data_IF_779462415377
#
_entry.id   IF_779462415377
#
_cell.length_a   1.000
_cell.length_b   1.000
_cell.length_c   1.000
_cell.angle_alpha   90.00
_cell.angle_beta   90.00
_cell.angle_gamma   90.00
#
_symmetry.space_group_name_H-M   'P 1'
#
loop_
_entity.id
_entity.type
_entity.pdbx_description
1 polymer ?
#
# COMPACT_ATOMS: atom_id res chain seq x y z
N UNK A 1 8.08 22.61 -21.70
CA UNK A 1 8.07 24.08 -21.41
C UNK A 1 7.02 24.04 -20.23
N UNK A 2 8.01 24.50 -18.99
CA UNK A 2 7.97 24.42 -17.22
C UNK A 2 6.39 24.23 -16.68
N UNK A 3 6.26 22.70 -16.04
CA UNK A 3 5.56 22.44 -15.43
C UNK A 3 5.28 23.67 -13.77
N UNK A 4 4.46 24.27 -13.57
CA UNK A 4 4.79 25.41 -12.61
C UNK A 4 3.37 24.23 -11.44
N UNK A 5 4.33 24.14 -10.60
CA UNK A 5 3.44 23.80 -9.13
C UNK A 5 2.68 24.87 -8.65
N UNK A 6 1.60 24.47 -8.58
CA UNK A 6 0.19 24.90 -8.00
C UNK A 6 0.55 24.75 -6.71
N UNK A 7 0.77 25.39 -5.65
CA UNK A 7 0.90 25.19 -4.03
C UNK A 7 -0.49 26.43 -3.72
N UNK A 8 -1.65 25.89 -3.13
CA UNK A 8 -3.04 26.39 -2.93
C UNK A 8 -2.87 26.09 -1.64
N UNK A 9 -2.33 27.33 -0.38
CA UNK A 9 -2.34 27.28 0.70
C UNK A 9 -3.71 27.87 1.07
N UNK A 10 -4.89 27.50 1.34
CA UNK A 10 -6.46 27.63 1.68
C UNK A 10 -6.31 27.29 3.23
N UNK A 11 -6.19 28.54 4.11
CA UNK A 11 -5.77 29.02 5.48
C UNK A 11 -7.69 29.43 5.47
N UNK A 12 -8.36 28.01 6.14
CA UNK A 12 -9.70 28.10 6.90
C UNK A 12 -9.67 26.62 7.06
N UNK A 13 -11.00 26.27 8.14
CA UNK A 13 -11.23 25.41 8.86
C UNK A 13 -12.14 23.80 7.76
N UNK A 14 -11.29 24.03 7.02
CA UNK A 14 -10.98 22.81 5.83
C UNK A 14 -10.02 21.91 5.61
N UNK A 15 -10.61 20.55 5.48
CA UNK A 15 -9.70 19.57 4.96
C UNK A 15 -8.23 20.13 3.99
N UNK A 16 -7.29 19.43 3.82
CA UNK A 16 -6.33 19.78 3.39
C UNK A 16 -6.35 18.27 1.96
N UNK A 17 -6.37 19.07 1.10
CA UNK A 17 -6.20 17.93 0.22
C UNK A 17 -4.81 17.91 0.00
N UNK A 18 -4.11 16.42 -0.22
CA UNK A 18 -3.14 16.27 -0.57
C UNK A 18 -3.45 15.48 -1.86
N UNK A 19 -3.04 15.49 -3.23
CA UNK A 19 -3.45 14.90 -4.21
C UNK A 19 -2.02 14.28 -4.92
N UNK A 20 -1.92 13.29 -4.72
CA UNK A 20 -0.94 12.93 -5.33
C UNK A 20 -0.96 12.16 -7.29
N UNK A 21 -1.15 13.54 -7.94
CA UNK A 21 -1.45 13.78 -9.50
C UNK A 21 -2.99 13.60 -9.83
N UNK A 22 -3.49 14.55 -9.80
CA UNK A 22 -4.18 15.17 -10.94
C UNK A 22 -3.18 15.70 -12.39
N UNK A 23 -3.72 14.70 -13.33
CA UNK A 23 -3.42 15.09 -15.24
C UNK A 23 -4.43 16.98 -15.01
N UNK A 24 -3.94 17.41 -15.45
CA UNK A 24 -4.37 18.69 -16.50
C UNK A 24 -5.48 18.47 -16.75
N UNK A 25 -6.66 18.68 -16.03
CA UNK A 25 -8.44 19.18 -17.06
C UNK A 25 -8.01 20.85 -17.73
N UNK A 26 -7.68 21.21 -18.45
CA UNK A 26 -8.27 22.23 -19.19
C UNK A 26 -9.32 22.77 -19.34
N UNK A 27 -10.20 23.36 -18.33
CA UNK A 27 -11.50 24.44 -18.13
C UNK A 27 -11.46 25.49 -18.13
N UNK A 28 -11.36 26.71 -18.61
CA UNK A 28 -11.18 28.07 -18.73
C UNK A 28 -12.54 28.70 -17.83
N UNK A 29 -12.51 28.35 -16.67
CA UNK A 29 -13.87 28.95 -16.06
C UNK A 29 -13.94 30.55 -15.90
N UNK A 30 -14.61 31.44 -16.74
CA UNK A 30 -14.65 32.81 -16.85
C UNK A 30 -15.60 32.97 -15.33
N UNK A 31 -14.97 33.21 -14.34
CA UNK A 31 -15.34 34.19 -12.94
C UNK A 31 -16.30 35.30 -13.24
N UNK A 32 -17.84 35.23 -12.92
CA UNK A 32 -18.40 36.58 -12.87
C UNK A 32 -18.43 36.84 -11.37
N UNK A 33 -18.28 38.36 -10.94
CA UNK A 33 -18.80 38.05 -9.28
C UNK A 33 -19.85 37.89 -8.71
N UNK A 34 -20.53 37.58 -7.49
CA UNK A 34 -22.15 37.45 -7.45
C UNK A 34 -21.82 37.25 -5.75
N UNK A 35 -22.65 38.70 -5.07
CA UNK A 35 -22.35 39.02 -4.06
C UNK A 35 -22.60 37.82 -2.48
N UNK A 36 -21.62 38.86 -1.45
CA UNK A 36 -21.82 38.37 -0.03
C UNK A 36 -22.80 38.23 0.42
N UNK A 37 -23.72 36.99 1.07
CA UNK A 37 -24.46 37.22 2.29
C UNK A 37 -23.42 36.90 3.19
N UNK A 38 -23.77 37.54 4.51
CA UNK A 38 -23.70 37.39 5.75
C UNK A 38 -24.61 36.41 6.48
N UNK A 39 -23.96 35.39 7.01
CA UNK A 39 -24.45 34.24 7.81
C UNK A 39 -23.50 34.41 9.33
N UNK A 40 -24.77 34.55 10.27
CA UNK A 40 -24.56 34.85 11.75
C UNK A 40 -24.03 34.05 12.21
N UNK A 41 -23.00 33.80 13.17
CA UNK A 41 -22.88 32.79 14.38
C UNK A 41 -24.06 32.99 15.30
N UNK A 42 -24.77 31.49 15.38
CA UNK A 42 -24.95 31.13 16.98
C UNK A 42 -25.59 30.04 17.06
N UNK A 43 -25.45 29.13 17.87
CA UNK A 43 -25.66 27.54 18.92
C UNK A 43 -26.17 26.46 18.39
N UNK A 44 -26.03 25.44 18.56
CA UNK A 44 -26.15 23.96 18.17
C UNK A 44 -27.63 23.79 18.67
N UNK A 45 -28.09 23.18 17.53
CA UNK A 45 -29.54 22.36 17.97
C UNK A 45 -29.56 21.36 17.69
N UNK A 46 -29.39 20.05 18.18
CA UNK A 46 -29.55 18.52 18.14
C UNK A 46 -31.41 18.64 17.14
N UNK A 47 -31.25 18.03 15.98
CA UNK A 47 -32.02 17.47 15.51
C UNK A 47 -32.41 16.04 15.12
N UNK A 48 -32.59 15.27 15.90
CA UNK A 48 -33.02 13.66 15.73
C UNK A 48 -33.83 13.47 14.85
N UNK A 49 -33.82 13.21 13.63
CA UNK A 49 -34.77 12.50 12.97
C UNK A 49 -34.40 11.18 12.48
N UNK A 50 -35.25 10.43 13.33
CA UNK A 50 -35.55 9.33 12.77
C UNK A 50 -36.11 8.78 11.61
N UNK A 51 -35.25 8.10 11.23
CA UNK A 51 -35.91 7.57 9.52
C UNK A 51 -35.69 5.79 10.18
N UNK A 52 -36.41 5.36 9.27
CA UNK A 52 -37.33 3.75 9.42
C UNK A 52 -36.04 3.41 8.23
N UNK A 53 -35.76 1.97 9.04
CA UNK A 53 -35.38 0.63 7.56
C UNK A 53 -34.01 1.42 6.89
N UNK A 54 -32.99 1.27 7.18
CA UNK A 54 -31.92 0.81 6.00
C UNK A 54 -31.59 -0.54 7.23
N UNK A 55 -31.06 -1.51 5.99
CA UNK A 55 -30.42 -2.51 6.59
C UNK A 55 -29.03 -3.01 6.75
N UNK A 56 -28.72 -2.62 7.88
CA UNK A 56 -27.59 -2.38 8.25
C UNK A 56 -26.83 -4.03 8.46
N UNK A 57 -25.93 -4.48 7.94
CA UNK A 57 -25.57 -6.41 8.37
C UNK A 57 -24.74 -5.62 9.91
N UNK A 58 -25.38 -5.24 10.45
CA UNK A 58 -24.31 -5.02 12.21
C UNK A 58 -24.16 -6.80 12.42
N UNK A 59 -22.95 -6.83 12.60
CA UNK A 59 -22.17 -8.24 13.03
C UNK A 59 -21.86 -7.79 14.36
N UNK A 60 -22.23 -8.47 15.37
CA UNK A 60 -21.98 -8.38 16.41
C UNK A 60 -20.69 -8.18 17.11
N UNK A 61 -20.34 -7.46 17.97
CA UNK A 61 -18.99 -7.04 18.69
C UNK A 61 -18.76 -8.72 19.46
N UNK A 62 -18.07 -9.19 18.83
CA UNK A 62 -17.23 -10.66 19.60
C UNK A 62 -16.14 -9.74 20.61
N UNK A 63 -16.17 -9.64 22.10
CA UNK A 63 -15.17 -9.56 23.00
C UNK A 63 -14.39 -11.06 22.39
N UNK A 64 -13.46 -10.55 22.72
CA UNK A 64 -11.92 -11.10 22.20
C UNK A 64 -11.23 -10.98 23.76
N UNK A 65 -11.46 -12.13 24.82
CA UNK A 65 -10.40 -12.65 25.87
C UNK A 65 -8.96 -12.47 25.57
N UNK A 66 -8.16 -11.50 26.11
CA UNK A 66 -6.77 -11.36 26.24
C UNK A 66 -5.89 -12.63 26.47
N UNK A 67 -5.24 -12.95 25.41
CA UNK A 67 -4.41 -13.94 25.52
C UNK A 67 -3.18 -13.77 24.42
N UNK A 68 -2.18 -14.14 24.67
CA UNK A 68 -0.91 -14.53 23.61
C UNK A 68 -0.31 -13.50 23.00
N UNK A 69 0.40 -12.89 23.20
CA UNK A 69 2.24 -12.31 22.52
C UNK A 69 2.40 -13.33 21.42
N UNK A 70 1.53 -13.15 20.58
CA UNK A 70 2.62 -13.85 19.16
C UNK A 70 1.97 -13.23 17.92
N UNK A 71 3.01 -12.90 17.40
CA UNK A 71 2.54 -12.52 15.82
C UNK A 71 1.31 -11.45 15.45
N UNK A 72 1.36 -10.33 15.77
CA UNK A 72 -0.44 -9.42 14.92
C UNK A 72 -0.78 -10.33 13.76
N UNK A 73 -2.20 -10.91 13.80
CA UNK A 73 -2.86 -11.49 13.36
C UNK A 73 -2.77 -10.85 11.89
N UNK A 74 -2.56 -9.74 11.84
CA UNK A 74 -2.87 -8.88 10.32
C UNK A 74 -1.49 -9.48 9.58
N UNK A 75 -0.36 -9.80 10.25
CA UNK A 75 0.93 -9.94 9.38
C UNK A 75 0.39 -11.52 8.57
N UNK A 76 -0.64 -12.15 9.48
CA UNK A 76 -0.88 -13.74 8.52
C UNK A 76 -1.72 -13.54 7.72
N UNK A 77 -2.18 -12.51 7.74
CA UNK A 77 -3.26 -12.56 6.58
C UNK A 77 -2.65 -12.19 4.77
N UNK A 78 -1.29 -11.50 4.72
CA UNK A 78 -0.37 -11.20 4.15
C UNK A 78 0.34 -12.35 3.26
N UNK A 79 0.10 -13.88 3.74
CA UNK A 79 1.38 -14.96 3.65
C UNK A 79 1.95 -15.29 3.54
N UNK A 80 3.07 -13.93 4.66
CA UNK A 80 4.21 -14.21 4.96
C UNK A 80 4.66 -15.29 5.65
N UNK A 81 5.38 -15.92 5.30
CA UNK A 81 5.58 -17.13 5.95
C UNK A 81 7.33 -16.70 6.75
N UNK A 82 8.27 -16.05 6.41
CA UNK A 82 9.62 -15.63 6.60
C UNK A 82 9.23 -15.17 8.08
N UNK A 83 10.04 -15.26 9.00
CA UNK A 83 10.10 -14.89 10.20
C UNK A 83 11.52 -13.91 10.87
N UNK A 84 11.14 -12.55 11.67
CA UNK A 84 12.41 -12.03 11.91
C UNK A 84 12.60 -12.07 13.17
N UNK A 85 14.04 -12.39 13.53
CA UNK A 85 15.03 -12.78 14.87
C UNK A 85 16.03 -11.50 15.02
N UNK A 86 16.08 -10.75 15.78
CA UNK A 86 17.31 -10.19 16.45
C UNK A 86 18.14 -11.20 17.37
N UNK A 87 19.21 -11.11 17.25
CA UNK A 87 20.36 -11.60 17.69
C UNK A 87 21.68 -10.11 17.99
N UNK A 88 22.30 -10.78 19.28
CA UNK A 88 23.75 -9.65 19.42
C UNK A 88 24.58 -10.57 18.12
N UNK A 89 24.59 -12.19 18.10
CA UNK A 89 25.95 -13.31 17.50
C UNK A 89 24.79 -13.89 16.50
N UNK A 90 25.97 -14.02 15.60
CA UNK A 90 25.07 -14.91 14.28
C UNK A 90 24.75 -16.71 14.72
N UNK A 91 23.63 -16.52 15.00
CA UNK A 91 23.55 -18.12 15.25
C UNK A 91 24.05 -19.46 14.53
N UNK A 92 24.06 -20.05 15.19
CA UNK A 92 24.53 -21.18 14.44
C UNK A 92 24.18 -22.24 13.76
N UNK A 93 22.72 -22.29 13.66
CA UNK A 93 21.78 -23.05 12.73
C UNK A 93 21.55 -22.00 11.51
N UNK A 94 22.07 -20.56 11.15
CA UNK A 94 22.19 -20.36 9.46
C UNK A 94 22.51 -21.06 8.60
N UNK A 95 21.85 -20.82 7.43
CA UNK A 95 22.59 -21.44 6.06
C UNK A 95 23.30 -20.78 5.27
N UNK A 96 23.11 -18.91 5.80
CA UNK A 96 24.16 -18.06 4.87
C UNK A 96 23.83 -17.20 6.13
N UNK A 97 24.96 -16.24 5.90
CA UNK A 97 26.13 -14.95 6.37
C UNK A 97 26.21 -13.85 5.69
N UNK A 98 24.89 -12.82 5.36
CA UNK A 98 25.30 -11.95 4.60
C UNK A 98 26.30 -10.68 5.23
N UNK A 99 27.52 -10.30 4.66
CA UNK A 99 28.30 -9.27 5.38
C UNK A 99 28.33 -7.95 4.22
N UNK A 100 28.53 -7.04 4.64
CA UNK A 100 28.68 -5.54 4.12
C UNK A 100 30.01 -5.77 3.40
N UNK A 101 29.72 -4.92 2.15
CA UNK A 101 31.21 -4.65 1.78
C UNK A 101 31.37 -3.37 0.96
N UNK A 102 32.39 -2.26 1.64
CA UNK A 102 32.11 -1.08 0.51
C UNK A 102 32.88 -1.18 -0.52
N UNK A 103 33.07 -0.19 -1.43
CA UNK A 103 33.80 0.08 -2.70
C UNK A 103 35.18 0.30 -2.05
N UNK A 104 35.35 1.07 -1.10
CA UNK A 104 36.84 1.38 -0.44
C UNK A 104 36.90 0.51 1.03
N UNK A 105 37.74 0.79 1.97
CA UNK A 105 37.94 0.01 3.32
C UNK A 105 38.17 -1.44 3.61
N UNK A 106 38.11 -2.16 4.65
CA UNK A 106 38.80 -3.61 4.72
C UNK A 106 37.43 -3.78 4.57
N UNK A 107 37.89 -5.33 4.33
CA UNK A 107 36.89 -6.29 3.55
C UNK A 107 36.83 -7.18 4.79
N UNK A 108 35.44 -7.97 5.54
CA UNK A 108 35.42 -8.66 6.65
C UNK A 108 35.84 -9.90 6.65
N UNK A 109 37.14 -10.11 7.58
CA UNK A 109 37.55 -11.40 7.38
C UNK A 109 36.82 -12.87 7.32
N UNK A 110 35.70 -12.69 7.25
CA UNK A 110 34.99 -14.00 7.42
C UNK A 110 34.28 -14.49 6.30
N UNK A 111 34.56 -13.61 5.03
CA UNK A 111 34.56 -13.74 3.64
C UNK A 111 35.92 -14.62 3.40
N UNK A 112 36.94 -14.41 3.77
CA UNK A 112 38.09 -15.31 3.22
C UNK A 112 38.72 -15.12 2.21
N UNK A 113 38.25 -13.68 1.68
CA UNK A 113 38.55 -12.99 0.51
C UNK A 113 39.41 -11.49 0.33
N UNK A 114 40.34 -11.14 -0.09
CA UNK A 114 40.57 -10.02 0.09
C UNK A 114 39.80 -9.21 -0.79
N UNK A 115 40.39 -7.75 -1.23
CA UNK A 115 40.16 -6.94 -2.17
C UNK A 115 39.75 -7.37 -3.58
N UNK A 116 41.36 -7.82 -3.82
CA UNK A 116 41.76 -8.66 -5.09
C UNK A 116 41.06 -9.51 -5.60
N UNK A 117 40.78 -10.35 -4.65
CA UNK A 117 39.99 -11.41 -4.97
C UNK A 117 38.71 -11.41 -5.21
N UNK A 118 38.41 -10.21 -4.24
CA UNK A 118 36.64 -10.09 -5.00
C UNK A 118 36.60 -9.15 -6.27
N UNK A 119 37.72 -8.53 -6.44
CA UNK A 119 37.78 -7.85 -7.57
C UNK A 119 37.93 -8.71 -9.03
N UNK A 120 38.66 -10.15 -8.75
CA UNK A 120 39.13 -10.42 -9.55
C UNK A 120 37.47 -11.51 -10.09
N UNK A 121 36.39 -11.58 -9.30
CA UNK A 121 35.29 -12.14 -9.48
C UNK A 121 33.89 -11.14 -9.91
N UNK A 122 34.87 -10.23 -10.31
CA UNK A 122 34.15 -9.11 -10.87
C UNK A 122 32.77 -8.00 -9.56
N UNK A 123 33.30 -8.51 -8.12
CA UNK A 123 33.19 -7.60 -6.80
C UNK A 123 33.86 -6.06 -6.34
N UNK A 124 32.76 -5.62 -6.77
CA UNK A 124 33.99 -4.11 -6.45
C UNK A 124 32.89 -3.63 -5.26
N UNK A 125 32.09 -3.71 -4.57
CA UNK A 125 31.23 -3.29 -3.64
C UNK A 125 30.57 -2.17 -4.08
N UNK A 126 30.18 -2.26 -5.21
CA UNK A 126 29.14 -1.08 -5.41
C UNK A 126 27.56 -1.74 -5.25
N UNK A 127 26.72 -1.13 -4.65
CA UNK A 127 25.45 -0.57 -4.27
C UNK A 127 24.69 -2.02 -4.93
N UNK A 128 24.15 -2.97 -4.21
CA UNK A 128 22.99 -3.85 -4.68
C UNK A 128 24.04 -5.24 -5.40
N UNK A 129 25.54 -5.08 -5.81
CA UNK A 129 26.20 -6.20 -5.71
C UNK A 129 26.76 -7.49 -4.99
N UNK A 130 26.54 -8.48 -5.11
CA UNK A 130 26.40 -9.36 -4.30
C UNK A 130 27.40 -10.80 -5.09
N UNK A 131 28.03 -11.84 -4.38
CA UNK A 131 28.58 -12.48 -4.36
C UNK A 131 28.70 -13.74 -2.98
N UNK A 132 28.28 -15.07 -3.28
CA UNK A 132 27.87 -16.23 -2.36
C UNK A 132 29.37 -16.67 -2.85
N UNK A 133 30.40 -16.96 -1.40
CA UNK A 133 31.54 -17.70 -0.83
C UNK A 133 30.90 -19.13 -0.23
N UNK A 134 31.07 -19.96 -0.84
CA UNK A 134 30.40 -21.40 -0.44
C UNK A 134 31.60 -21.30 0.59
N UNK A 135 31.10 -22.37 1.81
CA UNK A 135 31.74 -22.72 3.04
C UNK A 135 31.74 -24.18 3.11
N UNK A 136 32.86 -24.78 3.21
CA UNK A 136 32.85 -26.15 2.91
C UNK A 136 32.52 -26.93 4.73
N UNK A 137 32.11 -26.18 5.69
CA UNK A 137 32.00 -26.84 6.67
C UNK A 137 31.07 -25.83 7.63
N UNK A 138 30.70 -24.62 6.85
CA UNK A 138 29.67 -23.82 7.63
C UNK A 138 28.68 -22.84 6.75
N UNK A 139 28.28 -22.02 7.36
CA UNK A 139 27.10 -21.49 6.76
C UNK A 139 27.82 -20.53 5.47
N UNK A 140 26.98 -20.76 4.23
CA UNK A 140 27.83 -19.52 3.23
C UNK A 140 27.59 -17.99 3.49
N UNK A 141 29.11 -17.95 2.95
CA UNK A 141 29.57 -15.92 2.88
C UNK A 141 28.80 -15.44 1.76
N UNK A 142 28.01 -14.51 2.04
CA UNK A 142 27.37 -13.51 1.41
C UNK A 142 27.80 -12.10 1.20
N UNK A 143 28.69 -11.73 0.08
CA UNK A 143 29.10 -10.35 0.46
C UNK A 143 28.01 -9.34 0.29
N UNK A 144 27.83 -8.43 0.03
CA UNK A 144 26.95 -7.10 -0.19
C UNK A 144 27.90 -5.95 -0.51
N UNK A 145 27.74 -5.65 -1.70
CA UNK A 145 28.58 -4.33 -1.70
C UNK A 145 26.98 -2.68 -1.49
N UNK A 146 27.91 -2.16 -0.43
CA UNK A 146 26.92 -1.15 0.10
C UNK A 146 27.24 0.13 -0.07
N UNK A 147 28.76 0.68 -1.28
CA UNK A 147 28.88 1.57 -2.10
C UNK A 147 29.76 2.23 -1.15
N UNK A 148 30.19 3.50 -1.11
CA UNK A 148 31.27 4.02 -0.64
C UNK A 148 30.57 4.24 0.80
N UNK A 149 31.74 4.58 1.54
CA UNK A 149 31.61 4.61 3.11
C UNK A 149 30.85 6.47 3.51
N UNK A 150 30.37 5.75 4.54
CA UNK A 150 29.37 7.62 4.52
C UNK A 150 28.30 7.94 3.47
N UNK A 151 27.50 7.33 2.54
CA UNK A 151 26.61 7.43 1.28
C UNK A 151 25.42 6.43 1.85
N UNK A 152 25.90 5.97 2.64
CA UNK A 152 24.59 5.00 2.96
C UNK A 152 23.43 5.94 3.48
N UNK A 153 22.43 5.07 2.64
CA UNK A 153 21.39 5.51 3.16
C UNK A 153 19.89 4.30 3.27
N UNK A 154 18.91 5.07 3.68
CA UNK A 154 17.49 3.94 4.02
C UNK A 154 17.61 3.16 2.70
N UNK A 155 17.24 3.41 1.50
CA UNK A 155 16.41 2.90 0.11
C UNK A 155 18.20 2.22 0.15
N UNK A 156 19.55 2.85 0.51
CA UNK A 156 20.19 1.56 0.03
C UNK A 156 20.58 0.64 0.88
N UNK A 157 19.95 0.42 2.48
CA UNK A 157 19.98 -0.64 3.17
C UNK A 157 18.93 -1.68 2.62
N UNK A 158 17.56 -0.70 2.65
CA UNK A 158 16.82 -1.46 1.48
C UNK A 158 16.66 -2.39 0.24
N UNK A 159 17.44 -2.01 -0.65
CA UNK A 159 18.00 -2.60 -1.70
C UNK A 159 18.90 -3.51 -1.21
N UNK A 160 19.91 -3.43 -0.10
CA UNK A 160 21.24 -4.21 -0.28
C UNK A 160 20.53 -5.59 0.70
N UNK A 161 19.42 -5.32 1.34
CA UNK A 161 19.12 -6.55 1.88
C UNK A 161 18.15 -7.32 1.15
N UNK A 162 17.39 -6.82 0.48
CA UNK A 162 16.88 -7.23 -1.10
C UNK A 162 17.71 -8.44 -1.89
N UNK A 163 19.04 -7.80 -2.66
CA UNK A 163 20.08 -8.15 -3.11
C UNK A 163 20.39 -9.91 -2.06
N UNK A 164 20.39 -9.25 -0.59
CA UNK A 164 20.69 -10.74 -0.06
C UNK A 164 20.21 -11.56 -0.22
N UNK A 165 18.90 -11.47 0.15
CA UNK A 165 17.63 -12.80 0.22
C UNK A 165 17.60 -13.30 -1.34
N UNK A 166 18.37 -12.34 -2.14
CA UNK A 166 17.98 -13.00 -3.61
C UNK A 166 19.05 -14.17 -3.93
N UNK A 167 19.99 -13.17 -3.92
CA UNK A 167 21.45 -13.96 -3.73
C UNK A 167 21.92 -15.38 -2.54
N UNK A 168 20.93 -15.15 -1.92
CA UNK A 168 20.36 -16.70 -0.98
C UNK A 168 20.18 -17.65 -1.53
N UNK A 169 19.59 -17.52 -2.66
CA UNK A 169 18.89 -18.98 -3.26
C UNK A 169 17.62 -19.84 -2.46
N UNK A 170 18.31 -21.10 -2.24
CA UNK A 170 17.53 -21.71 -1.45
C UNK A 170 17.61 -22.00 -0.29
N UNK A 171 18.28 -21.03 0.61
CA UNK A 171 19.00 -20.93 1.94
C UNK A 171 18.03 -20.31 2.69
N UNK A 172 17.12 -21.67 3.63
CA UNK A 172 16.00 -20.72 4.87
C UNK A 172 16.38 -19.94 5.88
N UNK A 173 17.57 -19.67 6.54
CA UNK A 173 17.86 -19.59 7.49
C UNK A 173 18.99 -18.22 6.87
N UNK A 174 18.64 -16.59 6.98
CA UNK A 174 19.86 -16.06 6.27
C UNK A 174 19.98 -14.80 7.66
N UNK A 175 21.22 -14.53 8.10
CA UNK A 175 21.50 -13.76 8.66
C UNK A 175 22.77 -12.48 8.28
N UNK A 176 22.28 -11.38 8.76
CA UNK A 176 23.28 -10.00 8.27
C UNK A 176 23.42 -9.08 9.30
N UNK A 177 23.99 -8.19 9.00
CA UNK A 177 24.70 -6.80 10.01
C UNK A 177 24.39 -5.82 9.44
N UNK A 178 23.14 -5.80 8.61
CA UNK A 178 23.55 -4.65 7.42
C UNK A 178 22.45 -3.71 8.51
N UNK A 179 21.52 -3.98 9.44
CA UNK A 179 20.99 -2.90 10.89
C UNK A 179 21.88 -2.63 11.46
N UNK A 180 22.91 -3.19 11.69
CA UNK A 180 24.00 -2.67 12.77
C UNK A 180 25.00 -1.67 12.33
N UNK A 181 25.26 -1.09 10.68
CA UNK A 181 25.88 -0.21 10.02
C UNK A 181 25.49 1.05 10.54
N UNK A 182 27.11 2.22 10.87
CA UNK A 182 26.92 3.47 11.07
C UNK A 182 26.52 4.06 10.08
N UNK A 183 25.92 5.63 10.15
CA UNK A 183 25.46 6.27 9.51
C UNK A 183 23.65 6.71 9.17
N UNK A 184 23.47 5.63 9.53
CA UNK A 184 21.64 5.46 9.63
C UNK A 184 20.96 5.37 11.27
N UNK A 185 19.78 5.64 11.20
CA UNK A 185 19.42 5.46 12.61
C UNK A 185 18.94 4.11 13.00
N UNK A 186 19.31 3.20 14.17
CA UNK A 186 19.06 1.87 14.27
C UNK A 186 17.27 1.66 14.08
N UNK A 187 16.45 2.09 14.20
CA UNK A 187 15.17 1.75 13.83
C UNK A 187 14.98 1.86 12.50
N UNK A 188 15.58 2.97 11.69
CA UNK A 188 15.07 3.74 10.23
C UNK A 188 15.93 2.18 9.68
N UNK A 189 17.56 1.89 9.94
CA UNK A 189 17.69 0.74 9.57
C UNK A 189 17.49 -0.31 9.41
N UNK A 190 17.25 -1.31 10.37
CA UNK A 190 15.99 -2.30 11.11
C UNK A 190 15.29 -2.29 10.30
N UNK A 191 14.55 -1.39 10.04
CA UNK A 191 13.25 -0.98 9.43
C UNK A 191 13.17 -1.37 7.35
N UNK A 192 14.36 -1.12 6.82
CA UNK A 192 14.56 -0.99 5.59
C UNK A 192 15.40 -2.41 5.74
N UNK A 193 16.24 -2.96 6.38
CA UNK A 193 16.67 -4.49 5.70
C UNK A 193 15.82 -5.34 6.57
N UNK A 194 14.54 -5.22 7.12
CA UNK A 194 13.14 -6.24 7.28
C UNK A 194 12.63 -5.88 6.12
N UNK A 195 11.88 -4.68 5.66
CA UNK A 195 11.30 -4.59 4.64
C UNK A 195 12.10 -4.97 3.53
N UNK A 196 13.10 -4.93 2.56
CA UNK A 196 13.86 -5.52 1.68
C UNK A 196 13.71 -6.85 1.69
N UNK A 197 14.48 -7.55 2.69
CA UNK A 197 14.39 -9.01 2.89
C UNK A 197 13.05 -9.71 2.82
N UNK A 198 11.82 -8.95 3.02
CA UNK A 198 10.72 -9.70 3.38
C UNK A 198 9.91 -9.35 1.88
N UNK A 199 10.48 -8.85 1.42
CA UNK A 199 9.70 -7.62 0.16
C UNK A 199 10.31 -8.38 -1.10
N UNK A 200 11.56 -9.08 -0.95
CA UNK A 200 12.59 -9.93 -2.18
C UNK A 200 12.23 -10.89 -2.34
N UNK A 201 11.41 -11.96 -0.79
CA UNK A 201 11.06 -13.18 -0.84
C UNK A 201 9.55 -13.15 -1.41
N UNK A 202 9.02 -12.18 -1.43
CA UNK A 202 7.56 -12.28 -2.12
C UNK A 202 7.70 -13.34 -3.40
N UNK A 203 6.28 -13.96 -3.06
CA UNK A 203 6.31 -15.17 -4.39
C UNK A 203 4.53 -14.92 -4.15
N UNK A 204 3.89 -14.76 -5.56
CA UNK A 204 2.66 -14.96 -5.82
C UNK A 204 2.06 -16.14 -5.79
N UNK A 205 1.30 -16.61 -4.89
CA UNK A 205 1.24 -18.25 -5.01
C UNK A 205 -0.26 -18.37 -4.89
N UNK A 206 -1.04 -17.55 -4.91
CA UNK A 206 -2.69 -17.37 -5.76
C UNK A 206 -2.81 -18.18 -7.03
N UNK A 207 -3.78 -19.57 -6.94
CA UNK A 207 -4.41 -20.59 -7.97
C UNK A 207 -3.23 -21.34 -8.57
N UNK A 208 -2.25 -21.49 -8.13
CA UNK A 208 -0.99 -22.46 -8.62
C UNK A 208 -1.37 -23.79 -7.63
N UNK A 209 -1.64 -25.01 -8.00
CA UNK A 209 -1.28 -26.15 -7.21
C UNK A 209 0.08 -26.31 -6.60
N UNK A 210 1.20 -26.06 -7.52
CA UNK A 210 2.21 -26.43 -6.90
C UNK A 210 2.92 -24.69 -6.86
N UNK A 211 3.05 -23.84 -5.97
CA UNK A 211 3.04 -22.43 -6.27
C UNK A 211 4.64 -22.55 -5.92
N UNK A 212 5.82 -21.53 -6.55
CA UNK A 212 6.45 -21.12 -6.52
C UNK A 212 7.12 -20.20 -4.80
N UNK A 213 7.48 -20.84 -3.75
CA UNK A 213 7.75 -20.94 -2.28
C UNK A 213 8.97 -19.46 -2.19
N UNK A 214 9.02 -18.78 -1.74
CA UNK A 214 10.80 -18.25 -1.29
C UNK A 214 10.83 -19.67 -0.38
N UNK A 215 12.55 -19.77 -0.37
CA UNK A 215 12.92 -20.57 0.92
C UNK A 215 13.40 -20.20 1.68
N UNK A 216 13.50 -18.59 1.72
CA UNK A 216 13.58 -18.11 3.12
C UNK A 216 12.47 -18.08 4.31
N UNK A 217 13.16 -18.89 5.45
CA UNK A 217 11.93 -18.95 6.49
C UNK A 217 12.13 -17.94 8.04
N UNK A 218 13.49 -17.62 7.69
CA UNK A 218 14.24 -16.41 8.97
C UNK A 218 15.28 -15.35 8.63
N UNK A 219 14.76 -14.72 8.71
CA UNK A 219 16.04 -13.22 8.24
C UNK A 219 16.25 -13.12 10.04
N UNK A 220 17.50 -13.02 10.55
CA UNK A 220 18.29 -12.24 11.02
C UNK A 220 19.19 -11.77 11.42
N UNK A 221 18.85 -10.46 12.04
CA UNK A 221 19.05 -9.37 12.17
C UNK A 221 20.49 -9.46 13.41
N UNK A 222 21.85 -9.33 12.78
CA UNK A 222 22.93 -9.27 13.97
C UNK A 222 23.18 -7.64 14.66
N UNK A 223 22.75 -7.14 15.23
CA UNK A 223 22.85 -6.17 15.86
C UNK A 223 23.61 -5.82 17.38
N UNK A 224 24.76 -5.01 17.48
CA UNK A 224 25.45 -4.80 18.65
C UNK A 224 23.83 -4.24 19.81
N UNK A 225 24.73 -4.38 21.13
CA UNK A 225 23.92 -4.16 22.22
C UNK A 225 22.59 -2.59 22.19
N UNK A 226 23.79 -1.67 21.94
CA UNK A 226 23.86 -0.50 21.68
C UNK A 226 22.35 -0.26 20.77
N UNK A 227 22.10 -0.81 19.56
CA UNK A 227 21.36 -0.75 18.47
C UNK A 227 19.82 -1.38 18.70
N UNK A 228 20.76 -2.30 19.62
CA UNK A 228 19.27 -3.71 19.99
C UNK A 228 17.77 -3.32 19.86
N UNK A 229 17.45 -2.04 21.07
CA UNK A 229 15.94 -1.62 20.97
C UNK A 229 15.63 -1.15 19.82
N UNK A 230 16.81 0.21 19.11
CA UNK A 230 16.15 0.44 17.83
C UNK A 230 15.96 -0.27 16.68
N UNK A 231 16.65 -1.87 17.11
CA UNK A 231 16.29 -2.68 16.09
C UNK A 231 14.73 -3.42 16.22
N UNK A 232 14.52 -3.58 17.28
CA UNK A 232 13.37 -4.23 17.75
C UNK A 232 12.27 -3.15 17.25
N UNK A 233 12.11 -2.14 17.55
CA UNK A 233 11.37 -1.00 17.08
C UNK A 233 11.41 -1.03 15.58
N UNK A 234 12.14 -1.09 15.09
CA UNK A 234 12.51 -1.36 13.49
C UNK A 234 11.49 -2.07 12.84
N UNK A 235 11.85 -3.37 13.39
CA UNK A 235 11.75 -4.64 12.94
C UNK A 235 9.95 -4.88 12.97
N UNK A 236 9.54 -4.87 13.87
CA UNK A 236 8.44 -4.53 14.22
C UNK A 236 7.67 -3.67 13.18
N UNK A 237 8.19 -2.71 12.81
CA UNK A 237 7.23 -1.70 11.60
C UNK A 237 7.55 -2.20 10.52
N UNK A 238 9.26 -2.64 10.23
CA UNK A 238 8.98 -3.41 8.73
C UNK A 238 8.38 -4.50 8.62
N UNK A 239 8.23 -5.34 9.69
CA UNK A 239 7.37 -5.91 9.12
C UNK A 239 5.72 -6.09 9.02
N UNK A 240 5.47 -5.18 9.54
CA UNK A 240 4.06 -4.05 9.41
C UNK A 240 4.15 -3.64 7.66
N UNK A 241 4.63 -2.84 7.46
CA UNK A 241 4.99 -2.37 6.16
C UNK A 241 4.80 -2.97 4.55
N UNK A 242 6.09 -4.60 5.41
CA UNK A 242 6.16 -5.98 4.46
C UNK A 242 4.68 -6.23 4.12
N UNK A 243 4.61 -6.66 5.06
CA UNK A 243 3.09 -7.23 5.13
C UNK A 243 2.11 -6.74 4.22
N UNK A 244 1.63 -5.35 4.46
CA UNK A 244 0.77 -4.29 3.91
C UNK A 244 0.99 -4.57 2.50
N UNK A 245 2.47 -3.83 1.94
CA UNK A 245 2.84 -4.55 0.46
C UNK A 245 2.34 -5.70 -0.03
N UNK A 246 2.54 -6.83 0.53
CA UNK A 246 2.81 -8.57 0.42
C UNK A 246 0.89 -8.35 -0.09
N UNK A 247 0.15 -8.26 0.92
CA UNK A 247 -1.31 -7.71 0.52
C UNK A 247 -1.56 -7.15 -0.23
N UNK A 248 -1.47 -6.12 -0.83
CA UNK A 248 -1.67 -5.13 -2.16
C UNK A 248 -1.30 -5.94 -3.03
N UNK A 249 -0.12 -6.42 -2.90
CA UNK A 249 0.53 -7.08 -4.63
C UNK A 249 -0.34 -8.32 -4.19
N UNK A 250 -0.97 -9.29 -3.28
CA UNK A 250 -1.77 -9.88 -3.73
C UNK A 250 -2.72 -10.10 -4.31
N UNK A 251 -3.92 -8.72 -3.57
CA UNK A 251 -4.93 -8.11 -4.64
C UNK A 251 -4.43 -8.13 -6.01
N UNK A 252 -3.56 -7.23 -5.64
CA UNK A 252 -3.25 -7.08 -7.63
C UNK A 252 -3.34 -7.69 -8.51
N UNK A 253 -2.23 -8.46 -8.52
CA UNK A 253 -2.01 -9.94 -8.72
C UNK A 253 -3.05 -11.22 -8.94
N UNK A 254 -4.13 -11.48 -8.43
CA UNK A 254 -5.16 -11.83 -8.32
C UNK A 254 -5.64 -11.59 -9.92
N UNK A 255 -6.49 -12.62 -10.76
CA UNK A 255 -6.87 -12.44 -11.58
C UNK A 255 -8.14 -12.27 -11.31
N UNK A 256 -8.80 -10.84 -12.58
CA UNK A 256 -9.97 -10.29 -12.07
C UNK A 256 -11.45 -11.28 -12.16
N UNK A 257 -11.39 -12.39 -12.31
CA UNK A 257 -12.10 -13.81 -12.19
C UNK A 257 -12.99 -13.89 -10.70
N UNK A 258 -11.35 -14.10 -10.20
CA UNK A 258 -11.14 -14.52 -8.63
C UNK A 258 -11.21 -12.86 -7.94
N UNK A 259 -10.97 -11.86 -8.52
CA UNK A 259 -11.15 -10.62 -7.42
C UNK A 259 -12.02 -9.22 -7.95
N UNK A 260 -13.18 -9.66 -8.03
CA UNK A 260 -14.38 -8.57 -8.23
C UNK A 260 -14.79 -7.60 -6.95
N UNK A 261 -15.77 -6.78 -7.11
CA UNK A 261 -15.70 -6.22 -6.28
C UNK A 261 -16.25 -6.60 -4.56
N UNK A 262 -17.11 -7.93 -5.06
CA UNK A 262 -17.31 -8.11 -3.81
C UNK A 262 -16.25 -9.44 -3.22
N UNK A 263 -15.68 -9.92 -4.53
CA UNK A 263 -14.35 -10.54 -3.25
C UNK A 263 -13.38 -9.65 -2.68
N UNK A 264 -13.34 -8.63 -3.13
CA UNK A 264 -12.52 -6.84 -2.32
C UNK A 264 -13.07 -7.10 -1.02
N UNK A 265 -14.21 -6.71 -1.10
CA UNK A 265 -15.07 -6.39 0.31
C UNK A 265 -15.23 -7.47 1.38
N UNK A 266 -15.30 -8.72 0.69
CA UNK A 266 -15.24 -9.73 1.49
C UNK A 266 -13.39 -9.64 2.16
N UNK A 267 -12.51 -9.93 0.95
CA UNK A 267 -11.17 -9.35 2.20
C UNK A 267 -10.88 -8.12 3.08
N UNK A 268 -11.32 -7.33 3.02
CA UNK A 268 -12.08 -5.96 3.40
C UNK A 268 -12.16 -6.08 4.57
N UNK A 269 -13.49 -7.01 4.97
CA UNK A 269 -14.30 -7.53 6.31
C UNK A 269 -13.15 -8.86 6.61
N UNK A 270 -12.54 -9.40 6.35
CA UNK A 270 -11.27 -9.99 6.83
C UNK A 270 -10.57 -9.39 7.56
N UNK A 271 -9.69 -8.22 7.05
CA UNK A 271 -8.87 -7.48 7.08
C UNK A 271 -9.39 -6.78 8.50
N UNK A 272 -10.40 -6.12 8.46
CA UNK A 272 -10.89 -5.58 9.61
C UNK A 272 -10.96 -6.36 10.94
N UNK A 273 -11.22 -7.16 10.51
CA UNK A 273 -11.50 -8.62 11.72
C UNK A 273 -10.29 -8.67 12.30
N UNK A 274 -9.33 -9.07 11.35
CA UNK A 274 -7.83 -8.85 12.50
C UNK A 274 -7.09 -8.03 12.72
N UNK A 275 -7.84 -7.20 12.07
CA UNK A 275 -6.76 -5.62 12.50
C UNK A 275 -7.42 -4.79 13.51
N UNK A 276 -8.73 -4.98 14.05
CA UNK A 276 -9.42 -4.52 14.92
C UNK A 276 -9.97 -2.84 14.42
N UNK A 277 -10.81 -2.75 12.64
CA UNK A 277 -11.03 -1.95 12.46
C UNK A 277 -12.75 -2.26 12.40
N UNK A 278 -13.37 -0.86 12.11
CA UNK A 278 -14.78 -0.93 11.76
C UNK A 278 -14.85 -1.34 9.98
N UNK A 279 -15.72 -1.98 9.67
CA UNK A 279 -15.83 -1.76 8.37
C UNK A 279 -17.56 -1.66 8.13
N UNK A 280 -18.16 -0.89 6.95
CA UNK A 280 -19.40 -0.70 6.35
C UNK A 280 -19.27 -1.53 4.87
N UNK A 281 -20.06 -1.85 4.41
CA UNK A 281 -19.79 -2.47 2.79
C UNK A 281 -21.34 -2.10 2.45
N UNK A 282 -21.39 -1.36 1.17
CA UNK A 282 -22.50 -0.50 0.98
C UNK A 282 -22.48 -1.21 -0.58
N UNK A 283 -23.89 -1.66 -1.09
CA UNK A 283 -23.83 -2.59 -2.23
C UNK A 283 -24.78 -1.27 -3.48
N UNK A 284 -25.07 -1.89 -4.47
CA UNK A 284 -25.47 -0.87 -5.80
C UNK A 284 -27.01 -0.04 -5.06
N UNK A 285 -27.96 -0.62 -4.48
CA UNK A 285 -28.69 -0.47 -3.90
C UNK A 285 -28.11 0.63 -2.99
N UNK A 286 -27.66 0.61 -1.79
CA UNK A 286 -27.06 1.47 -1.45
C UNK A 286 -26.59 3.24 -2.04
N UNK A 287 -25.48 2.53 -3.01
CA UNK A 287 -25.41 3.69 -3.83
C UNK A 287 -25.75 4.27 -4.16
N UNK A 288 -27.09 4.08 -4.59
CA UNK A 288 -27.72 4.92 -5.27
C UNK A 288 -28.33 5.65 -4.67
N UNK A 289 -29.23 5.27 -3.80
CA UNK A 289 -29.97 6.17 -2.09
C UNK A 289 -28.31 7.20 -1.82
N UNK A 290 -27.16 6.76 -2.19
CA UNK A 290 -26.49 7.43 -2.27
C UNK A 290 -26.01 8.87 -2.36
N UNK A 291 -26.43 8.64 -3.70
CA UNK A 291 -26.10 9.43 -5.21
C UNK A 291 -24.68 9.42 -5.32
N UNK A 292 -24.32 7.78 -5.35
CA UNK A 292 -22.84 8.16 -5.99
C UNK A 292 -23.19 7.59 -7.77
N UNK A 293 -23.05 8.52 -8.27
CA UNK A 293 -23.94 7.99 -9.92
C UNK A 293 -21.94 8.25 -10.95
N UNK A 294 -21.18 8.64 -10.40
CA UNK A 294 -19.67 8.31 -10.41
C UNK A 294 -19.52 6.77 -11.25
N UNK A 295 -19.51 6.41 -9.45
CA UNK A 295 -19.16 5.03 -9.67
C UNK A 295 -20.51 4.03 -10.26
N UNK A 296 -22.13 4.05 -9.96
CA UNK A 296 -23.00 3.62 -10.29
C UNK A 296 -22.59 3.74 -12.46
N UNK A 297 -22.69 5.01 -12.91
CA UNK A 297 -22.02 4.93 -14.45
C UNK A 297 -21.10 4.22 -14.59
N UNK A 298 -20.09 4.25 -13.83
CA UNK A 298 -18.61 3.35 -14.76
C UNK A 298 -19.47 1.81 -14.41
N UNK A 299 -20.21 1.78 -14.04
CA UNK A 299 -20.47 -0.21 -13.61
C UNK A 299 -21.25 -0.49 -14.32
N UNK A 300 -22.20 0.39 -15.13
CA UNK A 300 -23.14 0.16 -15.86
C UNK A 300 -23.15 -0.67 -16.81
N UNK A 301 -22.04 -0.94 -17.27
CA UNK A 301 -21.62 -2.21 -18.26
C UNK A 301 -21.29 -3.26 -17.86
N UNK A 302 -21.00 -3.27 -16.69
CA UNK A 302 -20.75 -4.67 -16.05
C UNK A 302 -21.84 -5.66 -15.03
N UNK A 303 -21.77 -6.84 -15.29
CA UNK A 303 -23.01 -7.60 -14.94
C UNK A 303 -22.06 -8.18 -13.30
N UNK A 304 -20.67 -7.94 -12.47
CA UNK A 304 -20.77 -7.48 -11.29
C UNK A 304 -21.11 -6.35 -10.94
N UNK A 305 -21.88 -6.24 -9.69
CA UNK A 305 -22.61 -5.48 -9.06
C UNK A 305 -21.19 -4.33 -7.84
N UNK A 306 -21.59 -3.30 -8.03
CA UNK A 306 -19.83 -2.23 -7.44
C UNK A 306 -20.51 -2.60 -5.96
N UNK A 307 -19.50 -2.38 -4.96
CA UNK A 307 -19.24 -2.51 -3.67
C UNK A 307 -18.01 -1.03 -3.26
N UNK A 308 -18.91 -0.04 -2.41
CA UNK A 308 -18.05 0.67 -1.23
C UNK A 308 -17.52 -0.10 -0.03
N UNK A 309 -16.73 0.05 0.19
CA UNK A 309 -15.93 -0.19 1.56
C UNK A 309 -15.47 0.66 2.29
N UNK A 310 -16.38 1.33 3.16
CA UNK A 310 -15.72 2.04 4.56
C UNK A 310 -14.65 1.47 5.53
N UNK A 311 -13.40 1.56 5.74
CA UNK A 311 -12.79 0.99 6.67
C UNK A 311 -12.77 2.43 8.55
N UNK A 312 -12.76 1.89 9.04
CA UNK A 312 -12.31 3.10 9.80
C UNK A 312 -11.30 2.56 11.06
N UNK A 313 -10.18 3.10 11.32
CA UNK A 313 -9.27 2.64 12.42
C UNK A 313 -9.33 4.22 13.82
N UNK A 314 -9.93 3.74 14.61
CA UNK A 314 -9.82 5.26 16.00
C UNK A 314 -9.10 4.18 17.03
N UNK A 315 -7.79 5.25 17.32
CA UNK A 315 -6.79 4.73 18.09
C UNK A 315 -7.15 5.53 19.09
N UNK A 316 -6.97 4.90 20.73
CA UNK A 316 -7.42 5.58 21.72
C UNK A 316 -6.60 7.07 21.88
N UNK A 317 -7.45 8.17 22.38
CA UNK A 317 -7.01 9.61 21.90
C UNK A 317 -6.63 9.68 20.82
N UNK A 318 -7.26 9.90 19.47
CA UNK A 318 -6.97 10.27 18.66
C UNK A 318 -6.36 11.46 17.78
N UNK A 319 -5.81 11.68 17.21
CA UNK A 319 -5.24 13.25 17.37
C UNK A 319 -4.89 13.49 15.81
N UNK A 320 -5.75 14.32 15.41
CA UNK A 320 -6.29 14.39 13.96
C UNK A 320 -7.06 13.21 13.15
N UNK A 321 -7.54 13.28 11.72
CA UNK A 321 -8.16 12.75 11.11
C UNK A 321 -7.51 12.75 9.53
N UNK A 322 -7.55 11.54 8.97
CA UNK A 322 -6.93 11.50 7.87
C UNK A 322 -7.99 10.54 7.14
N UNK A 323 -8.08 10.92 5.80
CA UNK A 323 -9.14 10.46 4.92
C UNK A 323 -8.09 9.52 3.75
N UNK A 324 -8.45 8.44 3.51
CA UNK A 324 -7.63 7.99 2.25
C UNK A 324 -9.09 6.90 1.44
N UNK A 325 -8.85 7.62 0.32
CA UNK A 325 -9.68 7.28 -0.84
C UNK A 325 -8.83 6.29 -1.97
N UNK A 326 -9.46 5.27 -1.90
CA UNK A 326 -8.53 4.57 -2.94
C UNK A 326 -9.48 4.27 -4.38
N UNK A 327 -8.91 4.62 -5.72
CA UNK A 327 -9.64 3.24 -6.82
C UNK A 327 -9.36 2.00 -6.70
N UNK A 328 -10.73 1.43 -6.93
CA UNK A 328 -10.90 0.49 -7.03
C UNK A 328 -11.38 -0.35 -8.03
N UNK A 329 -11.10 0.02 -9.42
CA UNK A 329 -11.71 -0.92 -10.64
C UNK A 329 -10.75 -1.82 -10.85
N UNK A 330 -11.79 -3.08 -10.68
CA UNK A 330 -11.31 -4.74 -10.87
C UNK A 330 -10.83 -4.87 -11.76
N UNK A 331 -11.35 -4.60 -12.80
CA UNK A 331 -10.72 -4.93 -14.27
C UNK A 331 -11.34 -3.00 -14.65
N UNK A 332 -10.47 -3.04 -15.70
CA UNK A 332 -10.82 -1.73 -16.70
C UNK A 332 -10.19 -2.35 -18.36
N UNK A 333 -11.60 -2.54 -18.68
CA UNK A 333 -11.03 -2.54 -20.17
C UNK A 333 -11.48 -1.21 -20.92
N UNK A 334 -11.76 -0.15 -20.33
CA UNK A 334 -11.83 1.55 -21.51
C UNK A 334 -13.57 1.71 -21.28
N UNK A 335 -14.49 0.43 -20.85
CA UNK A 335 -16.21 0.87 -21.05
C UNK A 335 -16.47 0.82 -22.83
N UNK A 336 -16.75 1.55 -23.46
CA UNK A 336 -17.17 1.86 -25.32
C UNK A 336 -15.83 2.44 -25.51
N UNK A 337 -14.81 3.23 -24.80
CA UNK A 337 -13.82 3.78 -25.02
C UNK A 337 -12.54 2.23 -25.42
N UNK A 338 -13.13 1.30 -25.95
CA UNK A 338 -12.08 0.35 -25.41
C UNK A 338 -10.62 0.20 -26.01
N UNK A 339 -10.18 -0.25 -24.86
CA UNK A 339 -8.56 -0.39 -24.79
C UNK A 339 -8.48 -1.75 -25.92
N UNK A 340 -7.08 -1.49 -26.33
CA UNK A 340 -6.32 -2.68 -27.61
C UNK A 340 -6.05 -3.96 -26.49
N UNK A 341 -6.48 -5.37 -27.02
CA UNK A 341 -5.86 -6.19 -26.07
C UNK A 341 -4.34 -6.33 -25.10
N UNK A 342 -3.60 -5.54 -25.70
CA UNK A 342 -2.09 -5.40 -25.35
C UNK A 342 -2.20 -4.66 -23.81
N UNK A 343 -3.31 -3.41 -23.97
CA UNK A 343 -4.06 -2.58 -23.40
C UNK A 343 -4.63 -3.19 -21.90
N UNK A 344 -5.19 -3.92 -22.01
CA UNK A 344 -6.11 -5.18 -21.27
C UNK A 344 -5.66 -5.81 -20.00
N UNK A 345 -4.37 -6.58 -20.73
CA UNK A 345 -3.35 -7.47 -19.65
C UNK A 345 -3.26 -7.33 -18.73
N UNK A 346 -2.71 -6.18 -18.46
CA UNK A 346 -2.57 -5.57 -17.28
C UNK A 346 -3.28 -4.97 -16.50
N UNK A 347 -4.88 -4.70 -16.79
CA UNK A 347 -6.13 -3.90 -15.98
C UNK A 347 -6.57 -4.67 -14.94
N UNK A 348 -6.14 -5.78 -15.00
CA UNK A 348 -6.26 -6.46 -13.34
C UNK A 348 -6.01 -5.73 -11.80
N UNK A 349 -4.56 -4.67 -12.28
CA UNK A 349 -3.95 -4.19 -11.57
C UNK A 349 -4.34 -2.34 -10.85
N UNK A 350 -5.60 -2.31 -11.57
CA UNK A 350 -6.79 -1.10 -11.71
C UNK A 350 -7.08 -0.75 -10.25
N UNK A 351 -7.07 -1.74 -9.83
CA UNK A 351 -7.26 -1.81 -8.16
C UNK A 351 -6.52 -1.66 -7.11
N UNK A 352 -5.54 -1.48 -7.71
CA UNK A 352 -4.09 -0.87 -6.58
C UNK A 352 -4.27 0.04 -6.29
N UNK A 353 -5.24 1.24 -6.08
CA UNK A 353 -5.52 2.06 -5.24
C UNK A 353 -6.16 1.43 -3.67
N UNK A 354 -7.40 1.14 -4.10
CA UNK A 354 -8.18 0.03 -3.23
C UNK A 354 -7.58 -0.50 -1.95
N UNK A 355 -6.32 -1.75 -3.00
CA UNK A 355 -5.61 -2.71 -2.57
C UNK A 355 -4.71 -1.69 -1.79
N UNK A 356 -4.24 -0.94 -1.92
CA UNK A 356 -3.07 0.76 -1.69
C UNK A 356 -3.88 0.33 0.13
N UNK A 357 -5.12 1.01 0.08
CA UNK A 357 -5.77 1.71 1.24
C UNK A 357 -6.03 0.52 2.50
N UNK A 358 -6.34 -1.02 1.81
CA UNK A 358 -7.02 -1.57 2.77
C UNK A 358 -5.72 -2.01 3.43
N UNK A 359 -4.51 -2.97 2.36
CA UNK A 359 -3.33 -2.93 3.21
C UNK A 359 -2.94 -1.84 4.27
N UNK A 360 -2.66 -0.50 4.26
CA UNK A 360 -2.58 0.70 4.85
C UNK A 360 -3.04 0.24 6.00
N UNK A 361 -4.68 0.71 5.90
CA UNK A 361 -5.78 0.21 6.76
C UNK A 361 -5.39 -0.86 7.79
N UNK A 362 -5.01 -2.01 7.71
CA UNK A 362 -4.36 -3.22 8.22
C UNK A 362 -3.17 -3.20 9.49
N UNK A 363 -2.54 -2.13 8.45
CA UNK A 363 -0.94 -1.86 9.22
C UNK A 363 -1.06 -1.01 10.31
N UNK A 364 -1.99 0.15 10.47
CA UNK A 364 -1.76 1.30 11.30
C UNK A 364 -1.78 0.82 12.50
N UNK A 365 -2.46 0.09 13.65
CA UNK A 365 -2.44 -0.84 14.51
C UNK A 365 -0.31 -1.07 14.68
N UNK A 366 -0.68 -1.60 13.74
CA UNK A 366 1.64 -2.50 14.09
C UNK A 366 1.99 -1.41 13.98
N UNK A 367 1.94 -0.06 13.01
CA UNK A 367 2.37 1.03 12.80
C UNK A 367 2.29 2.01 14.44
N UNK A 368 1.40 1.40 15.17
CA UNK A 368 1.07 2.43 15.96
C UNK A 368 0.39 3.75 15.93
N UNK A 369 0.10 3.82 14.68
CA UNK A 369 -0.87 5.08 14.41
C UNK A 369 -1.94 5.53 15.36
N UNK A 370 -1.31 6.93 15.57
CA UNK A 370 -2.13 8.24 16.40
C UNK A 370 -3.19 8.63 16.01
N UNK A 371 -3.39 8.92 14.63
CA UNK A 371 -4.67 9.35 14.07
C UNK A 371 -5.94 8.97 14.13
N UNK A 372 -7.00 9.12 13.99
CA UNK A 372 -8.55 8.43 13.33
C UNK A 372 -7.76 8.14 12.47
N UNK A 373 -8.34 7.33 11.50
CA UNK A 373 -7.65 6.86 9.34
C UNK A 373 -9.66 6.26 9.52
N UNK A 374 -10.24 6.87 8.08
CA UNK A 374 -11.24 6.52 7.42
C UNK A 374 -10.55 6.24 5.94
N UNK A 375 -11.06 5.03 5.57
CA UNK A 375 -10.28 4.44 4.01
C UNK A 375 -11.66 3.89 3.46
N UNK A 376 -11.85 4.53 1.98
CA UNK A 376 -12.57 4.00 1.42
C UNK A 376 -12.19 3.28 -0.01
N UNK A 377 -12.93 2.65 -0.18
CA UNK A 377 -12.37 1.62 -1.39
C UNK A 377 -13.75 1.56 -2.26
N UNK A 378 -13.35 2.09 -3.69
CA UNK A 378 -14.22 2.42 -4.15
C UNK A 378 -14.12 1.36 -5.74
N UNK A 379 -14.87 0.03 -5.14
CA UNK A 379 -14.95 -1.05 -6.15
C UNK A 379 -15.99 -1.27 -7.41
N UNK A 380 -15.44 -1.33 -8.34
CA UNK A 380 -15.91 -1.61 -9.84
C UNK A 380 -15.42 -2.44 -10.75
N UNK A 381 -16.16 -2.49 -11.94
CA UNK A 381 -15.56 -3.06 -13.11
C UNK A 381 -16.10 -1.62 -14.14
N UNK A 382 -14.82 -1.59 -15.27
CA UNK A 382 -15.36 -0.36 -16.54
C UNK A 382 -15.70 -1.61 -17.36
N UNK A 383 -16.35 -1.67 -17.95
CA UNK A 383 -16.85 -3.15 -19.30
C UNK A 383 -18.06 -2.62 -20.00
N UNK A 384 -17.41 -2.61 -21.06
CA UNK A 384 -18.72 -2.67 -22.33
C UNK A 384 -19.84 -3.46 -22.11
N UNK A 385 -21.01 -3.27 -22.36
CA UNK A 385 -22.15 -3.91 -22.29
C UNK A 385 -23.62 -3.28 -22.53
N UNK A 386 -24.83 -3.48 -22.63
CA UNK A 386 -25.50 -3.03 -22.78
C UNK A 386 -26.66 -1.77 -22.55
N UNK A 387 -25.92 -1.73 -21.28
CA UNK A 387 -26.16 -0.99 -20.36
C UNK A 387 -24.91 0.28 -19.99
N UNK A 388 -23.51 0.27 -21.03
CA UNK A 388 -22.60 0.83 -20.79
C UNK A 388 -23.04 1.91 -20.80
N UNK A 389 -22.39 3.72 -20.46
CA UNK A 389 -22.24 4.88 -20.60
C UNK A 389 -21.89 4.88 -21.67
N UNK A 390 -22.42 5.88 -22.47
CA UNK A 390 -22.13 6.33 -23.81
C UNK A 390 -21.37 7.79 -23.65
N UNK A 391 -20.30 8.25 -24.59
CA UNK A 391 -19.82 9.43 -24.98
C UNK A 391 -21.15 9.96 -24.74
N UNK A 392 -21.19 11.15 -24.27
CA UNK A 392 -22.15 12.68 -24.55
C UNK A 392 -22.77 12.04 -23.13
N UNK A 393 -23.06 11.18 -22.59
CA UNK A 393 -23.78 10.84 -21.43
C UNK A 393 -23.24 11.97 -20.09
N UNK A 394 -24.35 12.54 -18.86
CA UNK A 394 -23.84 13.33 -18.19
C UNK A 394 -24.00 12.01 -16.96
N UNK A 395 -23.24 12.46 -16.04
CA UNK A 395 -23.66 11.63 -14.82
C UNK A 395 -23.31 12.39 -13.65
N UNK A 396 -24.14 12.55 -12.89
CA UNK A 396 -24.58 13.55 -11.59
C UNK A 396 -23.59 12.49 -10.59
N UNK A 397 -22.64 13.52 -9.30
CA UNK A 397 -21.98 12.86 -8.55
C UNK A 397 -22.59 13.05 -7.26
N UNK A 398 -21.76 12.26 -6.02
CA UNK A 398 -22.55 12.86 -4.73
C UNK A 398 -22.58 13.62 -4.16
N UNK A 399 -21.90 14.84 -4.45
CA UNK A 399 -21.91 15.97 -4.18
C UNK A 399 -22.93 17.19 -5.53
N UNK A 400 -23.66 16.86 -6.09
CA UNK A 400 -24.48 17.31 -6.99
C UNK A 400 -23.85 17.69 -8.06
N UNK A 401 -22.74 18.05 -8.70
CA UNK A 401 -21.73 18.05 -9.33
C UNK A 401 -21.88 17.10 -10.87
N UNK A 402 -22.17 17.79 -12.30
CA UNK A 402 -22.68 17.15 -13.10
C UNK A 402 -21.31 17.12 -14.13
N UNK A 403 -20.99 16.24 -14.68
CA UNK A 403 -19.63 15.91 -16.06
C UNK A 403 -20.44 15.35 -17.35
N UNK A 404 -19.94 15.83 -18.40
CA UNK A 404 -20.55 15.11 -19.45
C UNK A 404 -19.11 14.28 -19.99
N UNK A 405 -19.61 12.82 -20.15
CA UNK A 405 -18.42 12.13 -20.92
C UNK A 405 -18.08 11.80 -22.21
N UNK A 406 -16.72 11.97 -22.43
CA UNK A 406 -16.40 12.41 -23.42
C UNK A 406 -15.14 11.08 -23.70
N UNK A 407 -14.88 10.48 -22.89
CA UNK A 407 -14.02 9.64 -23.06
C UNK A 407 -14.59 8.11 -21.29
N UNK A 408 -14.84 6.96 -21.51
CA UNK A 408 -15.43 5.95 -21.07
C UNK A 408 -13.79 5.72 -20.05
N UNK A 409 -12.90 5.37 -21.16
CA UNK A 409 -11.13 5.23 -20.40
C UNK A 409 -10.76 5.89 -19.20
N UNK A 410 -11.41 7.42 -18.64
CA UNK A 410 -11.52 8.13 -17.53
C UNK A 410 -12.26 7.95 -17.12
N UNK A 411 -12.33 7.22 -16.65
CA UNK A 411 -13.02 5.64 -15.38
C UNK A 411 -12.74 6.18 -14.12
N UNK A 412 -11.57 5.88 -13.87
CA UNK A 412 -10.90 6.34 -11.96
C UNK A 412 -11.62 7.64 -11.61
N UNK A 413 -11.24 8.32 -12.50
CA UNK A 413 -11.68 10.02 -11.71
C UNK A 413 -13.06 10.11 -11.61
N UNK A 414 -14.27 9.46 -12.13
CA UNK A 414 -15.20 9.51 -12.25
C UNK A 414 -15.73 8.74 -10.75
N UNK A 415 -15.26 7.52 -10.17
CA UNK A 415 -15.12 6.80 -9.57
C UNK A 415 -14.43 7.15 -7.92
N UNK A 416 -13.67 8.02 -8.50
CA UNK A 416 -12.87 9.01 -7.42
C UNK A 416 -13.71 10.05 -6.80
N UNK A 417 -14.08 10.79 -7.99
CA UNK A 417 -15.37 11.97 -7.26
C UNK A 417 -16.11 11.65 -6.38
N UNK A 418 -16.83 10.58 -6.61
CA UNK A 418 -17.87 10.21 -5.52
C UNK A 418 -17.42 9.95 -3.98
N UNK A 419 -16.09 9.05 -4.09
CA UNK A 419 -15.13 8.96 -2.75
C UNK A 419 -15.09 9.86 -1.84
N UNK A 420 -14.14 10.88 -3.08
CA UNK A 420 -13.54 12.42 -2.43
C UNK A 420 -14.71 13.17 -2.35
N UNK A 421 -16.24 12.95 -1.97
CA UNK A 421 -17.32 13.86 -1.44
C UNK A 421 -17.43 13.01 -0.17
N UNK A 422 -17.74 11.59 -0.67
CA UNK A 422 -18.02 10.68 1.09
C UNK A 422 -16.92 11.02 1.84
N UNK A 423 -15.57 11.30 1.38
CA UNK A 423 -14.18 11.68 2.49
C UNK A 423 -14.62 13.13 2.66
N UNK A 424 -15.13 13.94 2.13
CA UNK A 424 -15.19 15.58 2.65
C UNK A 424 -16.25 15.94 3.80
N UNK A 425 -17.41 14.57 3.47
CA UNK A 425 -18.67 14.94 4.61
C UNK A 425 -17.94 14.64 6.03
N UNK A 426 -17.22 13.59 5.95
CA UNK A 426 -16.53 13.37 6.96
C UNK A 426 -15.43 13.94 7.95
N UNK A 427 -15.30 15.16 7.24
CA UNK A 427 -15.04 16.40 7.70
C UNK A 427 -13.15 15.89 8.47
N UNK A 428 -12.25 15.25 7.54
CA UNK A 428 -10.85 14.90 7.92
C UNK A 428 -10.37 16.26 8.15
N UNK A 429 -8.93 16.49 8.66
CA UNK A 429 -7.83 17.00 8.55
C UNK A 429 -7.36 17.21 7.02
N UNK A 430 -7.30 16.01 6.74
CA UNK A 430 -6.01 15.71 5.08
C UNK A 430 -7.01 14.89 4.76
N UNK A 431 -6.90 14.61 3.18
CA UNK A 431 -7.44 13.56 2.23
C UNK A 431 -6.71 12.68 1.44
N UNK A 432 -6.27 11.95 1.40
CA UNK A 432 -5.19 11.33 0.30
C UNK A 432 -6.14 10.45 -0.45
N UNK A 433 -5.97 10.63 -2.27
CA UNK A 433 -6.78 9.72 -3.17
C UNK A 433 -5.43 8.57 -3.44
N UNK A 434 -5.55 7.12 -3.69
CA UNK A 434 -4.49 6.55 -4.56
C UNK A 434 -5.22 5.86 -5.41
N UNK A 435 -4.56 6.00 -6.63
CA UNK A 435 -5.39 5.74 -8.07
C UNK A 435 -3.88 5.34 -9.40
N UNK A 436 -4.41 3.68 -9.89
CA UNK A 436 -3.85 3.81 -11.25
C UNK A 436 -4.50 4.71 -12.51
N UNK A 437 -4.28 6.29 -12.54
CA UNK A 437 -5.25 7.02 -12.80
C UNK A 437 -5.07 7.09 -14.07
N UNK A 438 -3.59 7.20 -15.02
CA UNK A 438 -3.27 7.39 -16.28
C UNK A 438 -1.91 6.80 -16.53
N UNK A 439 -1.59 6.95 -17.81
CA UNK A 439 -0.14 6.06 -18.32
C UNK A 439 0.56 7.30 -18.06
N UNK A 440 0.64 8.00 -17.89
CA UNK A 440 1.75 9.45 -18.10
C UNK A 440 2.88 9.41 -17.38
N UNK A 441 2.48 8.99 -15.67
CA UNK A 441 3.57 8.58 -14.76
C UNK A 441 4.50 7.56 -15.91
N UNK A 442 4.16 6.28 -16.98
CA UNK A 442 5.33 5.76 -17.68
C UNK A 442 6.33 5.96 -18.34
N UNK A 443 5.65 7.60 -18.88
CA UNK A 443 6.77 8.30 -19.45
C UNK A 443 7.44 9.54 -19.02
N UNK A 444 7.52 9.64 -17.82
CA UNK A 444 8.36 10.45 -16.90
C UNK A 444 9.80 9.71 -16.25
N UNK A 445 10.74 10.45 -16.78
CA UNK A 445 11.85 10.01 -16.59
C UNK A 445 11.77 9.67 -14.82
#
# INVERSE_FOLDING_TARGET
QQARRVRGVVRGRHARRVTAHLGEVGTRCRRRPADAAKIDSHSPTTLTVALPWVGTLYLPRVETRAAERKHPRCARLAGMTATVLISRTTPKSVDAVAVPVGTTGAVPRSLGLNRAALAAIGFEGKPGQTVVVPSGTGPAQIAVGIGEAGTLTVQGLRNAAAAVVRAAGKRAVVATNLADLDGVDAVKAAQAVVEGGLLAAYRYAGIKKEPNKSALTQLVLVVGEKRTNGARIGSERGQATAAAAVLARDLANTPPAYMTARHMAEKAVEVARACGLTVEVFNRGQLAEMGCGGMLGVNAGSVEPPRMVRLTYTPRNAVGHLALVGKGVMFDSGGLSLKPSDGQIAMKMDMSGAAAVLATMGSLKGLRCKAKVTGYLMCTDNMPGGNAVKLGDVLTFRNGKTAEIHNTDAEGRLVLADGLSLAVEDAPDAIVDIATLTGARRAAP
#
